data_IF_605809435467
#
_entry.id   IF_605809435467
#
_cell.length_a   1.000
_cell.length_b   1.000
_cell.length_c   1.000
_cell.angle_alpha   90.00
_cell.angle_beta   90.00
_cell.angle_gamma   90.00
#
_symmetry.space_group_name_H-M   'P 1'
#
loop_
_entity.id
_entity.type
_entity.pdbx_description
1 polymer ?
#
# COMPACT_ATOMS: atom_id res chain seq x y z
N UNK A 1 11.81 16.25 -57.93
CA UNK A 1 10.45 15.18 -57.28
C UNK A 1 10.60 14.66 -56.04
N UNK A 2 10.70 16.03 -54.71
CA UNK A 2 11.43 15.12 -53.46
C UNK A 2 10.65 14.03 -53.10
N UNK A 3 10.57 12.76 -52.74
CA UNK A 3 9.18 12.07 -52.44
C UNK A 3 9.92 12.14 -50.45
N UNK A 4 9.27 12.54 -49.88
CA UNK A 4 8.72 12.77 -48.41
C UNK A 4 9.05 11.63 -47.78
N UNK A 5 9.98 10.81 -47.20
CA UNK A 5 10.02 9.32 -46.33
C UNK A 5 9.18 9.69 -44.79
N UNK A 6 8.38 9.40 -45.13
CA UNK A 6 6.87 9.42 -44.48
C UNK A 6 7.65 8.03 -43.05
N UNK A 7 8.30 8.33 -42.23
CA UNK A 7 8.23 7.93 -41.11
C UNK A 7 7.83 6.78 -40.57
N UNK A 8 7.48 5.58 -40.89
CA UNK A 8 6.78 4.38 -39.92
C UNK A 8 6.07 4.45 -38.57
N UNK A 9 7.38 4.92 -37.91
CA UNK A 9 7.17 5.03 -36.40
C UNK A 9 6.55 6.31 -36.00
N UNK A 10 5.62 6.81 -37.00
CA UNK A 10 4.59 8.38 -36.21
C UNK A 10 3.67 7.39 -36.14
N UNK A 11 3.43 6.55 -36.52
CA UNK A 11 1.57 5.77 -37.16
C UNK A 11 1.47 4.72 -36.15
N UNK A 12 2.43 4.33 -35.46
CA UNK A 12 2.47 3.14 -34.20
C UNK A 12 2.10 3.83 -33.27
N UNK A 13 2.52 4.88 -32.92
CA UNK A 13 2.35 5.48 -31.47
C UNK A 13 0.48 6.26 -31.24
N UNK A 14 0.07 6.20 -32.61
CA UNK A 14 -1.57 7.15 -32.69
C UNK A 14 -2.67 5.76 -32.82
N UNK A 15 -2.30 4.68 -33.62
CA UNK A 15 -2.98 3.65 -33.55
C UNK A 15 -2.93 2.56 -32.20
N UNK A 16 -2.14 3.20 -31.32
CA UNK A 16 -2.36 2.43 -30.02
C UNK A 16 -2.97 3.22 -28.77
N UNK A 17 -3.69 4.59 -29.51
CA UNK A 17 -4.28 5.37 -28.34
C UNK A 17 -5.75 5.38 -28.16
N UNK A 18 -6.51 4.54 -28.98
CA UNK A 18 -8.11 4.42 -29.09
C UNK A 18 -8.66 2.64 -29.38
N UNK A 19 -7.58 1.65 -28.64
CA UNK A 19 -8.19 0.45 -28.60
C UNK A 19 -9.37 0.47 -27.34
N UNK A 20 -10.54 0.71 -27.22
CA UNK A 20 -11.36 0.83 -26.32
C UNK A 20 -11.70 -0.53 -25.17
N UNK A 21 -10.55 -1.81 -26.01
CA UNK A 21 -10.32 -2.82 -24.88
C UNK A 21 -9.17 -2.93 -24.76
N UNK A 22 -8.60 -2.33 -24.31
CA UNK A 22 -7.17 -2.02 -23.73
C UNK A 22 -6.96 -2.34 -22.87
N UNK A 23 -6.52 -3.80 -22.62
CA UNK A 23 -5.85 -4.62 -21.12
C UNK A 23 -5.63 -3.67 -19.98
N UNK A 24 -4.62 -2.27 -20.35
CA UNK A 24 -4.33 -1.20 -19.42
C UNK A 24 -5.18 -0.60 -18.49
N UNK A 25 -6.56 -0.28 -19.18
CA UNK A 25 -7.64 0.07 -18.09
C UNK A 25 -8.00 -0.70 -17.27
N UNK A 26 -8.28 -2.18 -17.44
CA UNK A 26 -8.57 -3.32 -16.32
C UNK A 26 -7.33 -3.49 -15.29
N UNK A 27 -6.04 -3.47 -15.77
CA UNK A 27 -4.80 -3.45 -14.84
C UNK A 27 -5.12 -2.56 -13.78
N UNK A 28 -5.05 -1.02 -14.32
CA UNK A 28 -4.91 -0.26 -13.44
C UNK A 28 -6.43 0.11 -12.85
N UNK A 29 -7.42 -0.92 -12.55
CA UNK A 29 -9.07 -0.75 -12.25
C UNK A 29 -8.44 -1.71 -11.57
N UNK A 30 -7.95 -2.78 -11.48
CA UNK A 30 -7.79 -4.22 -10.72
C UNK A 30 -6.15 -3.87 -9.54
N UNK A 31 -5.20 -2.47 -10.06
CA UNK A 31 -4.35 -2.52 -9.14
C UNK A 31 -4.49 -1.45 -8.08
N UNK A 32 -5.96 -0.63 -8.32
CA UNK A 32 -6.42 0.52 -7.34
C UNK A 32 -7.83 -0.25 -6.72
N UNK A 33 -7.83 -1.26 -6.83
CA UNK A 33 -8.81 -2.16 -6.51
C UNK A 33 -8.60 -1.86 -4.82
N UNK A 34 -9.46 -2.57 -4.06
CA UNK A 34 -9.16 -2.71 -2.44
C UNK A 34 -8.73 -4.67 -2.37
N UNK A 35 -7.86 -4.44 -1.45
CA UNK A 35 -6.85 -6.15 -1.51
C UNK A 35 -7.62 -6.79 -0.71
N UNK A 36 -7.97 -7.90 -0.77
CA UNK A 36 -8.70 -9.10 -0.51
C UNK A 36 -8.13 -9.46 0.18
N UNK A 37 -8.93 -10.63 1.76
CA UNK A 37 -8.70 -10.93 2.35
C UNK A 37 -7.17 -11.86 2.12
N UNK A 38 -7.45 -13.02 0.98
CA UNK A 38 -6.20 -14.16 1.09
C UNK A 38 -4.80 -12.91 0.14
N UNK A 39 -5.41 -11.60 -0.42
CA UNK A 39 -4.13 -10.93 -0.84
C UNK A 39 -3.09 -10.52 0.38
N UNK A 40 -4.03 -10.20 1.90
CA UNK A 40 -3.28 -9.70 3.03
C UNK A 40 -2.52 -11.59 3.67
N UNK A 41 -3.73 -12.14 3.51
CA UNK A 41 -3.18 -13.50 4.35
C UNK A 41 -1.81 -14.14 3.42
N UNK A 42 -1.74 -13.73 2.06
CA UNK A 42 -0.05 -14.51 1.25
C UNK A 42 0.81 -13.65 1.05
N UNK A 43 0.53 -11.86 1.62
CA UNK A 43 2.08 -11.35 1.86
C UNK A 43 2.92 -11.68 2.76
N UNK A 44 4.16 -11.84 1.97
CA UNK A 44 4.89 -12.43 2.57
C UNK A 44 6.23 -11.18 3.16
N UNK A 45 5.71 -9.45 2.69
CA UNK A 45 6.73 -8.59 2.79
C UNK A 45 6.18 -7.96 4.45
N UNK A 46 6.65 -6.77 4.39
CA UNK A 46 6.91 -6.26 5.74
C UNK A 46 6.27 -4.60 5.48
N UNK A 47 5.55 -4.37 6.23
CA UNK A 47 4.56 -3.52 6.17
C UNK A 47 5.12 -2.03 7.04
N UNK A 48 5.36 -0.92 6.87
CA UNK A 48 5.70 0.20 8.08
C UNK A 48 4.58 0.21 8.65
N UNK A 49 4.37 0.40 9.69
CA UNK A 49 3.32 0.67 10.49
C UNK A 49 3.42 1.84 11.64
N UNK A 50 2.30 2.90 11.50
CA UNK A 50 2.39 4.10 12.41
C UNK A 50 2.37 3.47 13.78
N UNK A 51 3.25 4.50 14.41
CA UNK A 51 3.84 4.24 15.93
C UNK A 51 2.30 4.47 17.16
N UNK A 52 1.14 3.72 16.72
CA UNK A 52 0.36 3.85 16.97
C UNK A 52 -0.28 3.03 18.46
N UNK A 53 -0.63 3.27 19.67
CA UNK A 53 -0.56 2.42 20.84
C UNK A 53 -1.54 1.05 20.56
N UNK A 54 -3.19 1.73 19.89
CA UNK A 54 -4.20 1.05 19.52
C UNK A 54 -3.72 0.17 18.65
N UNK A 55 -3.41 0.01 17.76
CA UNK A 55 -2.39 -0.59 16.79
C UNK A 55 -1.85 -2.06 17.07
N UNK A 56 -0.64 -1.34 18.10
CA UNK A 56 -0.11 -2.78 18.66
C UNK A 56 -0.69 -3.18 19.57
N UNK A 57 -1.62 -2.87 20.62
CA UNK A 57 -2.35 -3.66 21.58
C UNK A 57 -3.27 -4.49 20.21
N UNK A 58 -4.15 -4.36 19.49
CA UNK A 58 -4.67 -5.23 18.58
C UNK A 58 -3.68 -6.36 17.87
N UNK A 59 -2.63 -5.66 17.07
CA UNK A 59 -1.47 -7.05 17.14
C UNK A 59 -1.86 -8.10 17.88
N UNK A 60 -0.80 -7.33 19.44
CA UNK A 60 -0.92 -8.59 20.31
C UNK A 60 -2.05 -8.88 20.72
N UNK A 61 -3.02 -8.69 20.98
CA UNK A 61 -4.28 -9.53 21.31
C UNK A 61 -4.43 -10.66 20.06
N UNK A 62 -4.24 -10.14 19.07
CA UNK A 62 -4.77 -11.45 18.22
C UNK A 62 -3.41 -11.79 17.93
N UNK A 63 -2.16 -11.95 18.13
CA UNK A 63 -1.15 -12.91 18.82
C UNK A 63 -1.80 -13.79 19.79
N UNK A 64 -2.60 -13.49 20.31
CA UNK A 64 -2.97 -14.22 21.92
C UNK A 64 -2.36 -14.09 23.30
N UNK A 65 -1.58 -12.61 23.08
CA UNK A 65 -0.82 -11.93 24.10
C UNK A 65 -2.21 -11.34 24.73
N UNK A 66 -2.38 -12.04 26.26
CA UNK A 66 -3.36 -11.25 27.19
C UNK A 66 -2.60 -10.32 28.28
N UNK A 67 -3.43 -9.92 29.24
CA UNK A 67 -2.97 -8.99 30.16
C UNK A 67 -1.78 -8.01 30.10
N UNK A 68 -1.35 -7.07 28.87
CA UNK A 68 -0.50 -6.38 28.55
C UNK A 68 -1.33 -5.62 27.96
N UNK A 69 -0.82 -4.06 28.18
CA UNK A 69 -1.08 -2.51 27.64
C UNK A 69 0.20 -2.12 26.93
N UNK A 70 0.15 -1.70 25.85
CA UNK A 70 1.00 -0.54 24.83
C UNK A 70 0.55 0.77 25.16
N UNK A 71 1.55 1.82 25.89
CA UNK A 71 0.98 2.73 26.00
C UNK A 71 1.79 4.13 25.74
N UNK A 72 1.28 5.12 25.15
CA UNK A 72 2.63 6.06 24.70
C UNK A 72 3.20 6.58 25.65
N UNK A 73 4.39 6.98 25.90
CA UNK A 73 5.39 8.13 26.71
C UNK A 73 5.81 9.06 26.13
N UNK A 74 5.65 10.19 26.69
CA UNK A 74 6.15 11.56 25.54
C UNK A 74 7.17 12.26 26.63
N UNK A 75 7.59 11.52 27.48
CA UNK A 75 9.16 12.17 28.13
C UNK A 75 9.25 10.90 29.18
N UNK A 76 10.58 11.25 29.58
CA UNK A 76 11.42 9.81 30.13
C UNK A 76 11.77 10.60 31.57
N UNK A 77 10.74 11.50 32.47
CA UNK A 77 11.10 11.66 33.37
C UNK A 77 9.91 11.24 34.41
N UNK A 78 10.45 10.70 35.80
CA UNK A 78 9.86 9.91 36.41
C UNK A 78 8.06 10.39 36.67
N UNK A 79 7.83 11.63 36.60
CA UNK A 79 6.17 11.77 36.56
C UNK A 79 5.78 10.79 35.28
N UNK A 80 6.07 10.69 34.51
CA UNK A 80 5.88 9.98 33.19
C UNK A 80 5.42 8.64 33.33
N UNK A 81 6.74 8.37 33.86
CA UNK A 81 6.67 6.72 34.29
C UNK A 81 5.97 6.20 35.51
N UNK A 82 5.69 7.25 36.24
CA UNK A 82 4.92 7.11 37.40
C UNK A 82 3.17 6.92 36.96
N UNK A 83 2.95 7.49 35.74
CA UNK A 83 1.66 7.65 35.36
C UNK A 83 1.13 6.29 34.40
N UNK A 84 2.15 5.69 34.29
CA UNK A 84 2.37 4.17 33.53
C UNK A 84 2.34 2.72 34.26
N UNK A 85 2.86 3.30 35.63
CA UNK A 85 3.44 2.13 36.37
C UNK A 85 2.10 1.35 37.19
#
# INVERSE_FOLDING_TARGET
METLRRNPKRKVSEAARDDPDSEADDLLWKACSSLTVQDIEDWQGWVELESEPAFFNTILRDLGVRHVKVQELFTMDQDSLDAVS
#
